data_IF_578445232893
#
_entry.id   IF_578445232893
#
_cell.length_a   1.000
_cell.length_b   1.000
_cell.length_c   1.000
_cell.angle_alpha   90.00
_cell.angle_beta   90.00
_cell.angle_gamma   90.00
#
_symmetry.space_group_name_H-M   'P 1'
#
loop_
_entity.id
_entity.type
_entity.pdbx_description
1 polymer ?
#
# COMPACT_ATOMS: atom_id res chain seq x y z
N UNK A 1 23.05 -3.91 -6.60
CA UNK A 1 23.46 -5.28 -6.86
C UNK A 1 21.98 -5.71 -6.23
N UNK A 2 21.76 -6.97 -5.72
CA UNK A 2 20.47 -7.50 -5.33
C UNK A 2 20.82 -6.94 -4.04
N UNK A 3 21.27 -7.23 -3.53
CA UNK A 3 21.76 -6.21 -2.02
C UNK A 3 21.02 -4.72 -1.60
N UNK A 4 21.23 -4.05 -2.94
CA UNK A 4 20.79 -2.80 -2.98
C UNK A 4 19.12 -2.50 -2.80
N UNK A 5 18.72 -3.54 -3.90
CA UNK A 5 17.18 -3.75 -4.07
C UNK A 5 16.29 -4.51 -2.78
N UNK A 6 17.13 -5.00 -2.25
CA UNK A 6 16.26 -5.76 -0.80
C UNK A 6 16.45 -4.40 0.62
N UNK A 7 17.44 -3.67 0.36
CA UNK A 7 17.66 -2.35 1.39
C UNK A 7 16.99 -1.69 1.85
N UNK A 8 16.28 -1.12 3.06
CA UNK A 8 15.81 0.12 3.14
C UNK A 8 16.73 0.58 3.94
N UNK A 9 17.02 2.09 3.16
CA UNK A 9 18.15 2.52 3.98
C UNK A 9 18.41 3.91 4.68
N UNK A 10 17.17 4.49 4.86
CA UNK A 10 17.01 5.12 5.85
C UNK A 10 17.76 6.53 6.40
N UNK A 11 18.41 6.57 4.99
CA UNK A 11 19.35 7.62 4.63
C UNK A 11 19.33 8.36 3.69
N UNK A 12 20.26 9.41 2.78
CA UNK A 12 20.14 10.04 1.74
C UNK A 12 20.41 9.42 0.74
N UNK A 13 20.61 8.17 0.83
CA UNK A 13 20.79 7.15 -0.21
C UNK A 13 19.90 6.79 -0.90
N UNK A 14 20.17 6.38 -2.44
CA UNK A 14 18.99 6.21 -3.15
C UNK A 14 19.72 4.83 -4.45
N UNK A 15 19.13 3.87 -4.55
CA UNK A 15 18.98 3.07 -5.53
C UNK A 15 18.50 3.00 -6.84
N UNK A 16 18.85 3.34 -7.56
CA UNK A 16 18.05 3.49 -8.85
C UNK A 16 18.52 2.74 -10.32
N UNK A 17 17.55 2.15 -11.13
CA UNK A 17 17.72 1.41 -12.56
C UNK A 17 16.86 1.50 -13.75
N UNK A 18 17.30 1.21 -14.96
CA UNK A 18 16.55 1.74 -16.12
C UNK A 18 15.66 0.50 -16.15
N UNK A 19 14.53 0.52 -16.49
CA UNK A 19 13.56 -0.59 -17.08
C UNK A 19 13.06 -0.17 -18.39
N UNK A 20 13.57 -1.45 -19.35
CA UNK A 20 12.29 -0.70 -20.91
C UNK A 20 10.94 -0.73 -21.14
N UNK A 21 10.26 -1.08 -19.54
CA UNK A 21 8.98 -1.01 -19.74
C UNK A 21 8.45 -0.76 -18.46
N UNK A 22 6.76 -0.78 -18.85
CA UNK A 22 5.97 -0.78 -17.24
C UNK A 22 5.90 -2.26 -16.70
N UNK A 23 6.19 -3.10 -17.89
CA UNK A 23 5.62 -4.75 -16.93
C UNK A 23 7.00 -4.76 -16.01
N UNK A 24 8.32 -4.32 -16.85
CA UNK A 24 9.62 -4.80 -16.44
C UNK A 24 9.33 -3.89 -14.98
N UNK A 25 9.11 -2.29 -15.27
CA UNK A 25 9.01 -1.60 -13.75
C UNK A 25 8.07 -2.78 -12.28
N UNK A 26 6.42 -2.93 -13.07
CA UNK A 26 6.10 -3.94 -12.07
C UNK A 26 6.40 -5.12 -11.34
N UNK A 27 7.28 -6.07 -12.46
CA UNK A 27 8.48 -7.09 -12.16
C UNK A 27 9.14 -6.73 -10.90
N UNK A 28 9.91 -5.75 -11.03
CA UNK A 28 10.84 -5.59 -10.00
C UNK A 28 10.34 -4.50 -9.22
N UNK A 29 9.15 -4.01 -9.13
CA UNK A 29 8.62 -3.48 -7.70
C UNK A 29 7.80 -5.19 -6.58
N UNK A 30 7.08 -5.75 -7.81
CA UNK A 30 6.76 -7.64 -6.92
C UNK A 30 7.18 -7.93 -6.69
N UNK A 31 9.39 -7.70 -7.46
CA UNK A 31 10.16 -8.77 -6.23
C UNK A 31 10.84 -8.37 -5.00
N UNK A 32 10.78 -6.93 -4.71
CA UNK A 32 11.59 -6.46 -4.07
C UNK A 32 10.81 -5.18 -3.24
N UNK A 33 9.29 -5.15 -3.65
CA UNK A 33 8.82 -4.13 -2.77
C UNK A 33 8.22 -4.94 -1.14
N UNK A 34 8.34 -4.12 -0.16
CA UNK A 34 7.88 -5.01 1.14
C UNK A 34 6.22 -4.89 1.12
N UNK A 35 5.72 -4.13 -0.04
CA UNK A 35 4.70 -4.08 -0.05
C UNK A 35 3.54 -2.73 0.47
N UNK A 36 4.87 -1.69 1.06
CA UNK A 36 4.38 -0.43 1.70
C UNK A 36 4.02 0.64 1.20
N UNK A 37 4.44 0.96 0.05
CA UNK A 37 3.90 2.08 -1.27
C UNK A 37 4.82 2.23 -2.27
N UNK A 38 4.18 2.57 -3.11
CA UNK A 38 4.42 2.08 -4.43
C UNK A 38 3.99 3.60 -5.21
N UNK A 39 4.72 4.27 -6.48
CA UNK A 39 4.31 5.52 -6.86
C UNK A 39 4.99 5.06 -8.52
N UNK A 40 3.54 5.46 -9.22
CA UNK A 40 3.75 5.97 -10.78
C UNK A 40 4.07 7.54 -11.54
N UNK A 41 4.92 7.68 -11.62
CA UNK A 41 4.82 9.26 -12.41
C UNK A 41 4.71 8.80 -14.20
N UNK A 42 3.43 9.33 -14.18
CA UNK A 42 3.71 9.26 -15.87
C UNK A 42 2.30 10.21 -16.51
N UNK A 43 2.04 10.66 -17.67
CA UNK A 43 1.15 11.60 -18.40
C UNK A 43 -0.12 10.42 -18.92
N UNK A 44 0.23 9.04 -18.96
CA UNK A 44 -0.30 8.53 -19.83
C UNK A 44 -1.32 7.29 -18.94
N UNK A 45 -2.77 7.88 -19.08
CA UNK A 45 -4.08 7.42 -18.16
C UNK A 45 -4.12 5.93 -18.39
N UNK A 46 -3.36 5.29 -19.18
CA UNK A 46 -3.71 3.98 -19.26
C UNK A 46 -2.35 3.28 -19.04
N UNK A 47 -1.34 3.87 -18.65
CA UNK A 47 -0.38 3.59 -17.67
C UNK A 47 -0.73 3.32 -16.14
N UNK A 48 -1.20 4.61 -15.75
CA UNK A 48 -1.54 4.55 -14.30
C UNK A 48 -2.32 3.61 -13.82
N UNK A 49 -3.64 2.98 -14.86
CA UNK A 49 -4.36 2.33 -14.40
C UNK A 49 -3.74 1.10 -14.61
N UNK A 50 -2.96 0.92 -15.48
CA UNK A 50 -2.71 -0.44 -15.23
C UNK A 50 -1.09 -0.79 -14.29
N UNK A 51 -0.71 0.40 -13.68
CA UNK A 51 0.38 0.06 -12.65
C UNK A 51 -0.41 0.08 -11.24
N UNK A 52 -2.02 1.04 -10.86
CA UNK A 52 -2.87 0.46 -9.61
C UNK A 52 -3.05 -0.69 -10.06
N UNK A 53 -3.26 -1.31 -10.85
CA UNK A 53 -4.35 -2.26 -11.07
C UNK A 53 -3.24 -3.50 -10.85
N UNK A 54 -1.83 -3.39 -11.28
CA UNK A 54 -0.39 -4.82 -11.04
C UNK A 54 -0.31 -4.87 -9.87
N UNK A 55 0.14 -3.27 -9.02
CA UNK A 55 1.09 -3.21 -7.70
C UNK A 55 0.11 -3.62 -6.78
N UNK A 56 0.87 -3.79 -6.01
CA UNK A 56 -0.20 -4.86 -4.77
C UNK A 56 0.50 -4.43 -3.35
N UNK A 57 0.40 -2.94 -2.92
CA UNK A 57 0.97 -2.98 -2.09
C UNK A 57 0.02 -1.97 -1.07
N UNK A 58 0.39 -0.93 0.13
CA UNK A 58 -0.90 -0.62 1.24
C UNK A 58 -1.74 0.95 0.18
N UNK A 59 -0.42 1.35 -0.56
CA UNK A 59 -0.67 2.79 -1.16
C UNK A 59 -0.04 2.38 -2.58
N UNK A 60 -0.99 2.82 -3.18
CA UNK A 60 -0.42 2.82 -4.62
C UNK A 60 -0.76 4.21 -5.39
N UNK A 61 0.32 4.91 -5.42
CA UNK A 61 0.63 6.74 -5.87
C UNK A 61 0.23 7.02 -7.30
N UNK A 62 -0.20 7.76 -8.04
CA UNK A 62 -0.09 8.07 -9.28
C UNK A 62 0.06 9.92 -9.29
N UNK A 63 1.64 10.07 -9.75
CA UNK A 63 1.84 11.69 -9.64
C UNK A 63 1.88 12.55 -8.44
N UNK A 64 2.04 11.42 -7.74
CA UNK A 64 1.64 12.05 -6.21
C UNK A 64 3.31 11.57 -5.07
N UNK A 65 3.85 11.82 -4.46
CA UNK A 65 4.43 11.76 -3.37
C UNK A 65 4.60 10.64 -2.42
N UNK A 66 5.23 9.34 -2.24
CA UNK A 66 4.81 8.07 -1.68
C UNK A 66 4.89 8.73 -0.03
N UNK A 67 5.35 9.90 0.30
CA UNK A 67 5.23 10.31 1.97
C UNK A 67 3.66 10.81 2.12
N UNK A 68 3.12 10.68 1.22
CA UNK A 68 1.36 11.09 1.59
C UNK A 68 0.55 9.35 2.40
N UNK A 69 1.49 8.60 2.42
CA UNK A 69 1.08 7.61 3.01
C UNK A 69 1.10 7.53 4.35
N UNK A 70 0.27 8.28 4.95
CA UNK A 70 -0.05 8.34 6.75
C UNK A 70 -1.16 8.87 6.94
N UNK A 71 -1.48 8.70 8.03
CA UNK A 71 -3.13 8.75 8.37
C UNK A 71 -3.63 10.22 8.49
N UNK A 72 -2.66 11.08 8.84
CA UNK A 72 -2.73 12.67 8.99
C UNK A 72 -3.40 12.99 7.73
N UNK A 73 -2.29 12.67 6.62
CA UNK A 73 -2.78 13.22 4.99
C UNK A 73 -4.28 12.38 4.64
N UNK A 74 -4.23 10.97 5.12
CA UNK A 74 -5.19 10.22 4.31
C UNK A 74 -6.64 10.90 5.41
N UNK A 75 -6.27 11.79 5.95
CA UNK A 75 -7.70 12.35 6.97
C UNK A 75 -8.33 11.45 7.94
N UNK A 76 -7.52 10.75 8.66
CA UNK A 76 -8.61 9.64 9.58
C UNK A 76 -7.97 10.59 10.76
N UNK A 77 -7.62 11.56 10.94
CA UNK A 77 -6.79 12.04 11.94
C UNK A 77 -5.58 11.72 13.06
N UNK A 78 -5.52 10.49 13.35
CA UNK A 78 -4.42 9.87 14.04
C UNK A 78 -4.16 8.79 13.28
N UNK A 79 -3.05 8.14 13.73
CA UNK A 79 -3.08 6.30 12.99
C UNK A 79 -1.78 6.28 14.28
N UNK A 80 -1.90 5.19 14.74
CA UNK A 80 -1.43 3.79 15.58
C UNK A 80 -0.56 3.25 14.61
N UNK A 81 0.18 2.80 13.64
CA UNK A 81 1.13 2.82 12.56
C UNK A 81 0.50 2.21 10.75
N UNK A 82 1.34 2.22 10.35
CA UNK A 82 0.83 1.47 8.97
C UNK A 82 1.08 -0.26 8.63
N UNK A 83 0.12 -0.57 8.63
CA UNK A 83 -0.22 -2.10 8.45
C UNK A 83 0.52 -2.55 6.93
N UNK A 84 1.20 -3.10 6.44
CA UNK A 84 1.30 -3.82 5.01
C UNK A 84 0.63 -5.06 4.97
N UNK A 85 0.38 -5.71 6.20
CA UNK A 85 -0.22 -6.90 5.92
C UNK A 85 -1.60 -7.03 5.51
N UNK A 86 -2.05 -8.28 4.24
CA UNK A 86 -3.51 -7.64 4.03
C UNK A 86 -4.79 -9.06 4.57
N UNK A 87 -4.54 -8.84 5.92
CA UNK A 87 -5.43 -9.05 6.54
C UNK A 87 -6.18 -8.42 7.80
N UNK A 88 -7.62 -8.14 8.01
CA UNK A 88 -8.12 -6.99 8.74
C UNK A 88 -7.63 -5.65 8.56
N UNK A 89 -6.46 -5.01 8.78
CA UNK A 89 -6.30 -3.83 8.15
C UNK A 89 -5.00 -3.27 7.51
N UNK A 90 -4.98 -2.91 6.70
CA UNK A 90 -4.14 -2.08 5.78
C UNK A 90 -4.04 -1.14 5.25
N UNK A 91 -2.48 -0.37 5.01
CA UNK A 91 -2.42 1.17 4.95
C UNK A 91 -2.00 1.80 6.35
N UNK A 92 -2.14 3.07 6.61
CA UNK A 92 -2.55 3.85 7.96
C UNK A 92 -3.57 3.36 8.51
N UNK A 93 -3.62 2.88 9.72
CA UNK A 93 -4.62 2.42 10.91
C UNK A 93 -4.76 3.36 12.20
N UNK A 94 -6.85 3.88 11.39
CA UNK A 94 -7.44 4.47 12.39
C UNK A 94 -7.89 4.10 13.50
N UNK A 95 -9.01 4.91 14.29
CA UNK A 95 -9.88 4.11 14.77
C UNK A 95 -10.38 2.86 14.17
N UNK A 96 -11.03 2.88 13.17
CA UNK A 96 -11.91 1.71 12.81
C UNK A 96 -10.80 0.15 12.75
N UNK A 97 -9.42 0.38 12.30
CA UNK A 97 -8.61 -0.19 12.24
C UNK A 97 -8.64 -1.25 13.57
N UNK A 98 -8.72 -0.73 14.95
CA UNK A 98 -9.02 -0.58 16.22
C UNK A 98 -10.19 -1.04 16.90
N UNK A 99 -11.08 -1.80 15.81
CA UNK A 99 -12.50 -2.42 16.32
C UNK A 99 -12.77 -3.92 15.71
N UNK A 100 -13.22 -4.23 16.56
CA UNK A 100 -13.63 -6.13 15.75
C UNK A 100 -15.22 -5.77 16.08
N UNK A 101 -15.65 -6.94 14.87
CA UNK A 101 -17.31 -7.03 14.68
C UNK A 101 -17.82 -8.02 15.60
N UNK A 102 -18.81 -8.09 16.27
CA UNK A 102 -20.24 -8.71 16.74
C UNK A 102 -21.12 -9.25 15.98
N UNK A 103 -22.16 -10.10 15.83
CA UNK A 103 -22.98 -10.43 15.82
C UNK A 103 -24.29 -10.62 17.19
N UNK A 104 -25.20 -9.35 16.91
CA UNK A 104 -26.26 -9.75 18.09
C UNK A 104 -27.74 -10.17 17.33
N UNK A 105 -28.22 -11.03 17.72
CA UNK A 105 -29.09 -11.60 17.68
C UNK A 105 -30.38 -11.52 18.93
N UNK A 106 -31.25 -10.74 18.62
CA UNK A 106 -32.59 -11.17 19.46
C UNK A 106 -33.68 -11.77 19.18
N UNK A 107 -33.91 -13.14 19.78
CA UNK A 107 -34.94 -13.73 19.68
C UNK A 107 -36.01 -13.67 19.92
N UNK A 108 -37.32 -14.43 19.30
CA UNK A 108 -38.93 -14.61 20.16
C UNK A 108 -38.96 -15.97 19.93
N UNK A 109 -38.75 -17.03 20.63
CA UNK A 109 -39.15 -17.97 20.18
C UNK A 109 -38.78 -19.01 18.82
N UNK A 110 -37.53 -18.29 18.91
CA UNK A 110 -36.82 -18.74 16.82
C UNK A 110 -36.59 -20.24 17.71
N UNK A 111 -36.42 -21.68 16.52
CA UNK A 111 -36.24 -22.69 16.28
C UNK A 111 -34.97 -22.76 15.35
N UNK A 112 -34.21 -23.95 15.41
CA UNK A 112 -33.27 -23.72 14.35
C UNK A 112 -33.35 -24.44 13.28
#
# INVERSE_FOLDING_TARGET
TAEDWETEYLSYDIAAAVVDSLDAAVAHIRLWSSGHTEAIVTTSQAAARRFTQLVDSTTVAVNASTRFTDGGQFGFGAEIGISTQKLHARGPMGLPELTSTKYIVTGDGHIR
#
